data_IF_902901726591
#
_entry.id   IF_902901726591
#
_cell.length_a   1.000
_cell.length_b   1.000
_cell.length_c   1.000
_cell.angle_alpha   90.00
_cell.angle_beta   90.00
_cell.angle_gamma   90.00
#
_symmetry.space_group_name_H-M   'P 1'
#
loop_
_entity.id
_entity.type
_entity.pdbx_description
1 polymer ?
#
# COMPACT_ATOMS: atom_id res chain seq x y z
N UNK A 1 6.22 -1.55 -14.31
CA UNK A 1 6.88 -0.70 -12.85
C UNK A 1 7.00 -1.78 -11.85
N UNK A 2 8.08 -2.57 -11.46
CA UNK A 2 8.49 -3.31 -10.66
C UNK A 2 8.34 -2.39 -9.78
N UNK A 3 7.57 -2.99 -8.59
CA UNK A 3 7.33 -2.66 -7.17
C UNK A 3 8.65 -1.71 -6.40
N UNK A 4 9.66 -1.82 -6.97
CA UNK A 4 11.27 -1.14 -6.38
C UNK A 4 11.11 0.43 -7.17
N UNK A 5 10.17 0.71 -7.72
CA UNK A 5 10.33 2.29 -8.44
C UNK A 5 9.53 3.10 -7.42
N UNK A 6 8.22 2.22 -6.74
CA UNK A 6 7.40 3.09 -5.84
C UNK A 6 7.73 3.17 -4.64
N UNK A 7 8.89 2.26 -4.47
CA UNK A 7 9.99 1.65 -3.46
C UNK A 7 10.58 3.39 -2.93
N UNK A 8 11.23 3.93 -3.95
CA UNK A 8 12.14 4.65 -3.79
C UNK A 8 11.18 5.90 -3.90
N UNK A 9 10.07 6.01 -4.00
CA UNK A 9 9.47 7.39 -4.28
C UNK A 9 8.62 7.46 -2.37
N UNK A 10 9.04 6.24 -1.74
CA UNK A 10 8.26 6.29 -0.50
C UNK A 10 9.61 6.62 0.62
N UNK A 11 10.65 6.05 -0.10
CA UNK A 11 12.36 5.65 1.02
C UNK A 11 12.43 7.62 0.96
N UNK A 12 12.50 8.52 1.66
CA UNK A 12 12.95 9.71 1.80
C UNK A 12 14.21 9.18 2.21
N UNK A 13 15.23 10.09 1.24
CA UNK A 13 16.96 10.55 1.36
C UNK A 13 16.84 11.47 2.14
N UNK A 14 17.42 11.52 2.97
CA UNK A 14 17.87 12.60 3.83
C UNK A 14 18.73 14.08 2.69
N UNK A 15 17.99 14.92 3.13
CA UNK A 15 18.64 16.23 2.41
C UNK A 15 17.26 16.80 1.10
N UNK A 16 16.75 17.50 1.60
CA UNK A 16 16.16 18.87 0.68
C UNK A 16 15.10 18.94 -0.30
N UNK A 17 14.47 19.85 -0.24
CA UNK A 17 12.91 19.64 -1.53
C UNK A 17 11.61 18.83 -1.13
N UNK A 18 10.66 18.72 -0.38
CA UNK A 18 9.70 18.43 0.08
C UNK A 18 8.63 18.93 0.95
N UNK A 19 9.08 20.58 1.00
CA UNK A 19 7.92 21.44 1.50
C UNK A 19 6.72 21.97 0.95
N UNK A 20 6.77 21.69 -0.54
CA UNK A 20 6.16 21.35 -1.17
C UNK A 20 5.39 20.79 -2.05
N UNK A 21 5.25 19.56 -1.92
CA UNK A 21 4.31 18.56 -2.40
C UNK A 21 2.76 17.86 -1.02
N UNK A 22 2.99 18.41 -0.43
CA UNK A 22 2.00 18.20 0.75
C UNK A 22 0.65 18.75 0.39
N UNK A 23 0.05 19.16 -0.68
CA UNK A 23 -1.00 19.54 -0.86
C UNK A 23 -1.75 18.89 -2.04
N UNK A 24 -2.81 17.98 -1.19
CA UNK A 24 -3.62 17.21 -2.33
C UNK A 24 -4.06 18.85 -3.44
N UNK A 25 -3.67 18.36 -4.91
CA UNK A 25 -4.43 19.38 -5.66
C UNK A 25 -5.95 19.67 -5.83
N UNK A 26 -6.41 20.22 -5.13
CA UNK A 26 -7.78 20.34 -5.93
C UNK A 26 -7.58 21.56 -7.66
N UNK A 27 -8.22 20.82 -8.30
CA UNK A 27 -8.15 20.86 -9.28
C UNK A 27 -7.76 21.49 -10.38
N UNK A 28 -7.14 20.63 -11.44
CA UNK A 28 -6.51 20.76 -12.71
C UNK A 28 -7.64 20.73 -13.59
N UNK A 29 -7.73 22.01 -14.23
CA UNK A 29 -8.64 22.45 -15.35
C UNK A 29 -7.71 21.55 -16.52
N UNK A 30 -8.69 20.90 -17.42
CA UNK A 30 -8.36 19.93 -18.98
C UNK A 30 -7.55 20.91 -19.85
N UNK A 31 -6.54 20.56 -20.59
CA UNK A 31 -6.22 21.50 -21.19
C UNK A 31 -6.96 21.02 -22.95
N UNK A 32 -7.18 22.66 -23.62
CA UNK A 32 -8.15 22.23 -24.74
C UNK A 32 -7.27 21.67 -26.23
N UNK A 33 -7.31 21.26 -26.80
CA UNK A 33 -6.54 20.94 -28.34
C UNK A 33 -6.78 22.25 -29.00
N UNK A 34 -5.81 22.47 -29.64
CA UNK A 34 -5.56 23.67 -31.00
C UNK A 34 -5.01 24.41 -30.42
N UNK A 35 -3.44 24.72 -31.16
CA UNK A 35 -2.98 25.23 -32.40
C UNK A 35 -1.69 24.84 -32.71
N UNK A 36 -0.99 24.70 -33.23
CA UNK A 36 -0.06 25.17 -33.94
C UNK A 36 0.64 24.45 -35.41
N UNK A 37 0.11 24.90 -36.16
CA UNK A 37 0.67 24.53 -37.39
C UNK A 37 1.75 25.82 -37.81
N UNK A 38 2.87 25.01 -38.88
CA UNK A 38 3.82 25.33 -39.63
C UNK A 38 4.91 26.55 -39.14
N UNK A 39 6.00 26.02 -38.88
CA UNK A 39 7.18 26.12 -40.02
C UNK A 39 8.08 25.45 -40.25
N UNK A 40 8.29 25.02 -41.90
CA UNK A 40 8.65 24.02 -42.64
C UNK A 40 9.61 24.84 -43.26
N UNK A 41 11.09 24.22 -42.89
CA UNK A 41 12.17 24.71 -43.61
C UNK A 41 13.38 23.83 -43.91
N UNK A 42 13.69 23.59 -45.01
CA UNK A 42 15.02 22.37 -45.51
C UNK A 42 16.08 22.79 -45.04
N UNK A 43 16.84 21.58 -44.65
CA UNK A 43 18.04 21.67 -45.04
C UNK A 43 18.60 19.87 -44.94
N UNK A 44 19.45 19.39 -46.02
CA UNK A 44 19.03 18.02 -46.72
C UNK A 44 20.88 17.59 -46.08
N UNK A 45 20.51 16.32 -45.83
CA UNK A 45 22.24 15.38 -46.50
C UNK A 45 22.97 15.27 -45.16
N UNK A 46 23.05 13.93 -44.82
CA UNK A 46 24.20 13.64 -43.86
C UNK A 46 23.44 12.20 -43.19
N UNK A 47 23.14 10.84 -43.98
CA UNK A 47 23.18 9.83 -43.87
C UNK A 47 24.73 9.31 -42.73
N UNK A 48 23.63 9.27 -41.68
CA UNK A 48 24.30 8.30 -40.53
C UNK A 48 23.42 7.54 -39.94
N UNK A 49 23.22 6.46 -40.17
CA UNK A 49 22.49 5.46 -39.78
C UNK A 49 22.62 5.35 -38.45
N UNK A 50 22.33 6.33 -37.68
CA UNK A 50 22.07 5.80 -36.10
C UNK A 50 20.87 5.03 -35.43
N UNK A 51 21.00 3.87 -35.66
CA UNK A 51 20.56 2.52 -35.32
C UNK A 51 20.29 3.06 -33.67
N UNK A 52 19.48 3.92 -33.47
CA UNK A 52 18.90 4.08 -31.89
C UNK A 52 18.41 2.98 -31.45
N UNK A 53 19.24 2.25 -30.66
CA UNK A 53 19.00 1.27 -29.74
C UNK A 53 17.43 1.73 -29.04
N UNK A 54 16.74 1.28 -29.66
CA UNK A 54 15.21 1.20 -29.09
C UNK A 54 15.45 0.76 -27.73
N UNK A 55 15.07 2.16 -26.57
CA UNK A 55 14.64 1.38 -25.22
C UNK A 55 14.07 -0.01 -25.61
N UNK A 56 14.60 -0.79 -24.93
CA UNK A 56 13.52 -2.23 -24.80
C UNK A 56 12.63 -2.04 -23.70
N UNK A 57 12.50 -1.13 -22.86
CA UNK A 57 11.24 -0.78 -22.13
C UNK A 57 10.66 0.67 -22.75
N UNK A 58 10.77 1.23 -23.95
CA UNK A 58 9.87 1.90 -24.28
C UNK A 58 8.39 1.50 -25.01
N UNK A 59 8.81 -0.21 -25.19
CA UNK A 59 7.88 -0.86 -26.23
C UNK A 59 6.90 -1.51 -25.80
N UNK A 60 7.28 -1.97 -24.44
CA UNK A 60 6.51 -2.70 -23.24
C UNK A 60 5.14 -1.65 -22.98
N UNK A 61 4.93 -0.32 -22.38
CA UNK A 61 4.54 0.40 -22.01
C UNK A 61 3.53 1.08 -23.14
N UNK A 62 3.27 1.37 -24.47
CA UNK A 62 3.06 0.99 -25.51
C UNK A 62 2.63 -0.31 -26.08
N UNK A 63 2.57 -1.26 -25.61
CA UNK A 63 2.13 -2.90 -25.93
C UNK A 63 0.81 -2.59 -25.64
N UNK A 64 -0.10 -3.00 -26.35
CA UNK A 64 -1.75 -2.95 -26.40
C UNK A 64 -2.86 -3.43 -24.92
N UNK A 65 -1.72 -5.00 -24.61
CA UNK A 65 -2.15 -5.60 -23.80
C UNK A 65 -2.08 -4.75 -22.52
N UNK A 66 -0.54 -4.14 -22.49
CA UNK A 66 -0.54 -3.32 -21.22
C UNK A 66 -1.47 -1.92 -20.88
N UNK A 67 -1.83 -1.32 -22.51
CA UNK A 67 -2.70 -0.31 -22.40
C UNK A 67 -4.06 -0.57 -22.05
N UNK A 68 -4.84 -2.00 -22.14
CA UNK A 68 -5.78 -2.55 -21.79
C UNK A 68 -5.68 -2.82 -20.39
N UNK A 69 -4.82 -3.53 -19.96
CA UNK A 69 -4.34 -3.28 -18.22
C UNK A 69 -4.66 -1.93 -17.28
N UNK A 70 -3.97 -0.98 -17.92
CA UNK A 70 -3.82 0.44 -17.42
C UNK A 70 -5.41 0.96 -17.31
N UNK A 71 -6.10 0.87 -18.64
CA UNK A 71 -7.13 1.09 -18.45
C UNK A 71 -8.34 0.92 -17.58
N UNK A 72 -8.04 -0.30 -17.31
CA UNK A 72 -8.97 -0.93 -16.29
C UNK A 72 -8.47 -0.88 -14.78
N UNK A 73 -7.03 -0.93 -14.48
CA UNK A 73 -6.75 -0.99 -13.59
C UNK A 73 -6.32 0.47 -13.12
N UNK A 74 -5.88 0.99 -13.84
CA UNK A 74 -5.26 2.63 -13.59
C UNK A 74 -5.88 3.45 -12.67
N UNK A 75 -7.71 3.76 -13.03
CA UNK A 75 -8.21 4.46 -11.91
C UNK A 75 -8.35 3.96 -10.24
N UNK A 76 -8.45 2.49 -9.79
CA UNK A 76 -7.88 1.62 -8.55
C UNK A 76 -6.60 2.13 -8.19
N UNK A 77 -5.21 1.86 -9.18
CA UNK A 77 -4.50 2.57 -8.82
C UNK A 77 -3.75 3.90 -8.35
N UNK A 78 -4.44 4.77 -9.18
CA UNK A 78 -4.33 6.77 -8.84
C UNK A 78 -4.92 6.37 -7.13
N UNK A 79 -6.28 5.88 -7.41
CA UNK A 79 -7.09 5.70 -5.56
C UNK A 79 -5.94 4.77 -4.90
N UNK A 80 -5.09 4.34 -5.39
CA UNK A 80 -3.97 3.26 -4.51
C UNK A 80 -3.00 4.39 -4.02
N UNK A 81 -2.32 5.11 -4.95
CA UNK A 81 -0.92 5.89 -4.68
C UNK A 81 -1.77 7.32 -3.85
N UNK A 82 -3.04 7.70 -3.78
CA UNK A 82 -3.40 8.88 -2.99
C UNK A 82 -3.45 8.34 -1.71
N UNK A 83 -4.15 7.04 -1.56
CA UNK A 83 -4.28 6.93 -0.05
C UNK A 83 -2.93 6.03 0.48
N UNK A 84 -1.70 5.90 -0.24
CA UNK A 84 -0.51 5.81 0.27
C UNK A 84 0.62 6.93 0.84
N UNK A 85 0.03 8.02 0.38
CA UNK A 85 0.54 9.49 0.31
C UNK A 85 -0.23 10.06 2.11
N UNK A 86 -0.86 9.02 2.25
CA UNK A 86 -1.73 10.07 3.95
C UNK A 86 -0.81 8.76 4.70
N UNK A 87 -0.45 7.67 4.62
CA UNK A 87 0.83 7.45 5.71
C UNK A 87 1.76 8.33 6.36
N UNK A 88 2.52 8.93 5.00
CA UNK A 88 3.26 10.25 5.44
C UNK A 88 2.97 11.18 6.69
N UNK A 89 1.65 11.37 6.49
CA UNK A 89 1.10 12.63 7.53
C UNK A 89 0.28 11.64 8.37
N UNK A 90 0.31 10.49 8.67
CA UNK A 90 0.41 9.61 9.76
C UNK A 90 1.43 9.47 10.32
N UNK A 91 2.61 9.17 10.18
CA UNK A 91 4.30 8.95 10.22
C UNK A 91 4.09 10.27 11.34
N UNK A 92 4.30 11.26 10.54
CA UNK A 92 4.74 12.68 11.05
C UNK A 92 4.10 13.17 12.42
N UNK A 93 3.05 12.57 12.49
CA UNK A 93 2.13 12.42 13.98
C UNK A 93 2.25 11.85 14.97
N UNK A 94 3.47 10.81 14.97
CA UNK A 94 4.03 9.54 15.95
C UNK A 94 4.63 10.13 16.81
N UNK A 95 4.69 9.98 17.84
CA UNK A 95 5.58 9.95 19.28
C UNK A 95 6.98 10.40 19.01
N UNK A 96 7.27 9.69 18.02
CA UNK A 96 8.62 9.76 17.23
C UNK A 96 9.01 10.76 16.22
N UNK A 97 8.20 11.81 16.36
CA UNK A 97 8.14 12.66 15.08
C UNK A 97 7.67 14.00 15.67
N UNK A 98 6.97 14.00 16.36
CA UNK A 98 6.18 15.31 17.58
C UNK A 98 6.33 14.75 18.82
N UNK A 99 6.64 16.70 19.29
CA UNK A 99 6.21 16.21 20.90
C UNK A 99 5.19 15.65 21.07
N UNK A 100 4.96 14.98 22.33
CA UNK A 100 3.88 14.11 23.04
C UNK A 100 4.09 14.20 24.12
N UNK A 101 2.59 14.22 24.95
CA UNK A 101 2.84 13.66 26.85
C UNK A 101 2.80 15.59 27.03
N UNK A 102 2.58 16.56 26.94
CA UNK A 102 1.50 17.62 27.45
C UNK A 102 -0.04 17.42 26.70
N UNK A 103 -0.78 17.89 27.66
CA UNK A 103 -2.09 18.25 27.57
C UNK A 103 -2.15 18.67 25.64
N UNK A 104 -1.63 20.28 25.44
CA UNK A 104 -1.34 20.86 23.98
C UNK A 104 -0.74 19.94 22.95
N UNK A 105 0.21 18.58 23.31
CA UNK A 105 0.78 17.94 22.07
C UNK A 105 -0.38 16.55 21.62
N UNK A 106 -1.27 16.59 22.70
CA UNK A 106 -2.34 15.47 22.77
C UNK A 106 -3.54 16.13 21.54
N UNK A 107 -3.15 17.39 22.36
CA UNK A 107 -4.62 17.95 21.68
C UNK A 107 -5.00 18.07 20.29
N UNK A 108 -2.97 18.36 19.64
CA UNK A 108 -3.09 19.15 18.68
C UNK A 108 -2.86 17.79 17.74
N UNK A 109 -1.87 16.60 17.94
CA UNK A 109 -2.09 15.51 17.49
C UNK A 109 -3.54 14.67 16.69
N UNK A 110 -4.76 15.05 18.40
CA UNK A 110 -6.24 14.59 17.88
C UNK A 110 -6.35 15.87 16.90
N UNK A 111 -6.42 16.90 16.41
CA UNK A 111 -6.74 17.82 15.35
C UNK A 111 -6.02 17.21 14.02
N UNK A 112 -4.87 16.87 13.79
CA UNK A 112 -4.49 16.43 12.97
C UNK A 112 -5.27 14.76 12.64
N UNK A 113 -5.22 14.43 13.41
CA UNK A 113 -5.72 13.05 13.13
C UNK A 113 -7.10 13.13 12.90
N UNK A 114 -7.92 13.84 13.00
CA UNK A 114 -9.28 14.21 12.79
C UNK A 114 -9.60 14.31 11.27
N UNK A 115 -8.46 15.57 11.18
CA UNK A 115 -8.43 15.84 9.57
C UNK A 115 -7.71 14.90 8.74
N UNK A 116 -6.86 14.20 9.13
CA UNK A 116 -6.36 12.77 8.49
C UNK A 116 -7.58 11.69 8.21
N UNK A 117 -7.99 11.86 10.04
CA UNK A 117 -9.44 10.57 8.86
C UNK A 117 -10.51 11.41 8.48
N UNK A 118 -10.53 12.10 8.14
CA UNK A 118 -11.59 12.74 7.62
C UNK A 118 -11.21 12.37 5.83
N UNK A 119 -10.08 13.26 5.76
CA UNK A 119 -9.55 12.96 4.18
C UNK A 119 -9.33 11.79 3.71
N UNK A 120 -8.93 10.89 4.51
CA UNK A 120 -9.61 9.38 4.72
C UNK A 120 -10.91 8.88 3.88
N UNK A 121 -11.49 9.56 5.01
CA UNK A 121 -13.57 9.06 4.42
C UNK A 121 -13.26 9.69 3.29
N UNK A 122 -13.16 10.93 2.46
CA UNK A 122 -13.59 11.45 1.61
C UNK A 122 -12.89 10.84 0.40
N UNK A 123 -11.88 9.88 0.27
CA UNK A 123 -10.98 9.41 -0.53
C UNK A 123 -11.65 7.80 -0.45
N UNK A 124 -12.23 7.09 0.36
CA UNK A 124 -13.26 6.45 0.02
C UNK A 124 -14.48 6.30 -0.68
N UNK A 125 -15.21 7.98 -0.27
CA UNK A 125 -16.04 8.11 -0.67
C UNK A 125 -15.95 8.20 -2.31
N UNK A 126 -14.86 8.31 -2.50
CA UNK A 126 -14.63 9.22 -4.11
C UNK A 126 -13.52 8.07 -4.71
N UNK A 127 -13.56 6.91 -4.35
CA UNK A 127 -12.89 5.87 -4.98
C UNK A 127 -13.45 5.72 -5.86
N UNK A 128 -13.29 5.61 -7.21
CA UNK A 128 -13.17 4.55 -8.60
C UNK A 128 -14.71 3.45 -7.94
N UNK A 129 -15.51 3.80 -8.92
CA UNK A 129 -16.28 2.60 -8.57
C UNK A 129 -15.68 0.69 -9.22
N UNK A 130 -14.87 0.86 -10.21
CA UNK A 130 -14.46 -0.25 -10.55
C UNK A 130 -13.53 -1.32 -9.42
N UNK A 131 -13.03 -0.19 -8.27
CA UNK A 131 -12.66 -1.30 -7.20
C UNK A 131 -13.77 -2.05 -6.89
N UNK A 132 -14.89 -1.68 -6.64
CA UNK A 132 -15.99 -2.86 -6.09
C UNK A 132 -16.20 -3.58 -6.46
N UNK A 133 -15.64 -4.05 -7.49
CA UNK A 133 -16.35 -5.10 -8.13
C UNK A 133 -14.90 -6.38 -7.86
N UNK A 134 -13.89 -6.47 -6.54
CA UNK A 134 -13.49 -7.12 -6.45
C UNK A 134 -13.81 -8.01 -5.76
N UNK A 135 -14.98 -8.19 -5.00
CA UNK A 135 -15.40 -9.70 -4.28
C UNK A 135 -16.41 -10.14 -5.26
N UNK A 136 -16.65 -10.10 -6.39
CA UNK A 136 -17.48 -10.78 -7.58
C UNK A 136 -16.62 -11.08 -9.10
N UNK A 137 -15.71 -11.76 -9.18
CA UNK A 137 -14.66 -12.33 -10.27
C UNK A 137 -15.61 -12.49 -11.21
N UNK A 138 -16.42 -13.58 -11.02
CA UNK A 138 -17.61 -13.91 -12.02
C UNK A 138 -18.00 -13.31 -12.57
N UNK A 139 -18.37 -12.16 -12.18
CA UNK A 139 -19.37 -10.78 -13.06
C UNK A 139 -18.57 -10.31 -14.21
N UNK A 140 -17.04 -10.44 -14.14
CA UNK A 140 -16.32 -10.20 -15.09
C UNK A 140 -16.41 -11.15 -15.98
N UNK A 141 -16.28 -12.54 -15.90
CA UNK A 141 -16.44 -13.55 -16.77
C UNK A 141 -17.03 -13.20 -18.33
N UNK A 142 -18.04 -12.30 -18.42
CA UNK A 142 -18.88 -12.01 -19.53
C UNK A 142 -17.93 -11.08 -20.77
N UNK A 143 -16.96 -10.22 -20.13
CA UNK A 143 -16.26 -9.32 -20.39
C UNK A 143 -14.79 -9.70 -20.44
N UNK A 144 -14.12 -10.39 -19.88
CA UNK A 144 -12.81 -10.33 -19.30
C UNK A 144 -12.84 -12.18 -19.64
N UNK A 145 -11.70 -12.66 -19.84
CA UNK A 145 -11.46 -13.70 -19.54
C UNK A 145 -11.27 -14.02 -17.91
N UNK A 146 -11.24 -15.00 -17.60
CA UNK A 146 -11.50 -15.50 -16.00
C UNK A 146 -10.35 -15.34 -15.64
N UNK A 147 -8.63 -15.59 -16.19
CA UNK A 147 -7.62 -15.29 -15.23
C UNK A 147 -7.30 -13.78 -15.55
N UNK A 148 -7.40 -13.17 -16.26
CA UNK A 148 -7.30 -11.60 -16.32
C UNK A 148 -8.85 -10.91 -14.97
N UNK A 149 -10.10 -11.24 -15.38
CA UNK A 149 -10.78 -11.46 -14.39
C UNK A 149 -10.55 -11.38 -13.05
N UNK A 150 -9.54 -12.29 -13.08
CA UNK A 150 -9.53 -13.01 -11.06
C UNK A 150 -7.63 -12.32 -11.03
N UNK A 151 -7.67 -11.58 -11.86
CA UNK A 151 -6.07 -11.01 -11.35
C UNK A 151 -6.24 -9.39 -11.25
N UNK A 152 -7.47 -8.80 -11.61
CA UNK A 152 -7.70 -7.64 -11.29
C UNK A 152 -8.28 -7.43 -10.36
N UNK A 153 -10.06 -8.14 -10.12
CA UNK A 153 -10.19 -8.61 -8.66
C UNK A 153 -8.68 -9.10 -7.46
N UNK A 154 -8.12 -9.70 -7.67
CA UNK A 154 -6.98 -10.00 -6.75
C UNK A 154 -6.00 -8.68 -6.43
N UNK A 155 -5.47 -7.31 -7.50
CA UNK A 155 -5.15 -6.27 -7.16
C UNK A 155 -5.60 -5.74 -6.88
N UNK A 156 -7.16 -5.34 -7.00
CA UNK A 156 -7.95 -4.14 -6.01
C UNK A 156 -8.09 -4.76 -4.48
N UNK A 157 -8.62 -6.04 -4.38
CA UNK A 157 -8.20 -6.67 -2.70
C UNK A 157 -7.28 -6.11 -2.43
N UNK A 158 -5.89 -6.18 -2.92
CA UNK A 158 -4.88 -5.65 -2.32
C UNK A 158 -4.59 -4.36 -1.88
N UNK A 159 -4.98 -3.13 -2.87
CA UNK A 159 -5.52 -2.26 -2.73
C UNK A 159 -6.41 -1.77 -1.49
N UNK A 160 -7.65 -2.26 -1.56
CA UNK A 160 -8.44 -2.08 -0.57
C UNK A 160 -7.89 -2.38 0.77
N UNK A 161 -7.01 -3.87 1.16
CA UNK A 161 -6.51 -4.33 2.54
C UNK A 161 -5.46 -3.13 2.96
N UNK A 162 -4.76 -2.19 1.59
CA UNK A 162 -3.52 -1.50 2.07
C UNK A 162 -4.29 -0.30 2.34
N UNK A 163 -5.24 0.43 1.86
CA UNK A 163 -6.25 1.55 2.18
C UNK A 163 -6.81 1.30 3.74
N UNK A 164 -7.52 -0.08 4.59
CA UNK A 164 -7.88 -0.43 5.34
C UNK A 164 -7.05 -0.42 6.41
N UNK A 165 -5.79 -0.71 5.78
CA UNK A 165 -4.63 -0.66 6.92
C UNK A 165 -4.08 1.19 7.47
N UNK A 166 -4.24 1.95 6.66
CA UNK A 166 -4.25 3.50 7.08
C UNK A 166 -5.39 3.61 8.36
N UNK A 167 -6.56 3.15 8.27
CA UNK A 167 -7.14 3.16 9.51
C UNK A 167 -7.01 2.79 10.69
N UNK A 168 -6.45 1.57 10.70
CA UNK A 168 -6.02 0.49 11.60
C UNK A 168 -5.11 1.43 12.18
N UNK A 169 -3.83 2.04 11.13
CA UNK A 169 -2.48 3.01 11.53
C UNK A 169 -2.42 3.94 12.81
N UNK A 170 -3.71 4.76 11.72
CA UNK A 170 -4.12 6.47 12.28
C UNK A 170 -4.79 6.46 13.27
N UNK A 171 -5.56 5.39 13.76
CA UNK A 171 -5.80 5.10 15.21
C UNK A 171 -4.45 4.43 16.42
N UNK A 172 -3.74 3.39 15.97
CA UNK A 172 -2.40 3.36 16.62
C UNK A 172 -1.61 4.27 16.73
N UNK A 173 -1.43 5.14 16.31
CA UNK A 173 -0.59 6.73 16.36
C UNK A 173 -1.49 8.10 16.89
N UNK A 174 -2.45 7.98 16.34
CA UNK A 174 -3.58 9.36 17.58
C UNK A 174 -4.19 9.02 18.34
N UNK A 175 -4.85 7.56 18.76
CA UNK A 175 -5.47 7.57 19.75
C UNK A 175 -5.30 6.58 20.52
N UNK A 176 -4.01 6.57 20.92
CA UNK A 176 -3.41 5.02 21.78
C UNK A 176 -3.76 4.89 22.91
N UNK A 177 -4.65 6.05 23.60
CA UNK A 177 -4.45 5.86 25.06
C UNK A 177 -6.84 5.36 25.03
N UNK A 178 -7.30 5.68 23.28
CA UNK A 178 -8.54 5.37 23.65
C UNK A 178 -9.20 3.85 22.99
N UNK A 179 -10.29 3.43 23.31
CA UNK A 179 -11.04 2.17 23.11
C UNK A 179 -10.82 1.77 21.37
N UNK A 180 -10.28 0.67 20.59
CA UNK A 180 -10.77 0.72 18.98
C UNK A 180 -11.95 0.71 19.08
N UNK A 181 -12.31 1.51 17.86
CA UNK A 181 -13.17 2.19 17.74
C UNK A 181 -14.19 0.86 16.61
N UNK A 182 -15.61 0.84 16.11
CA UNK A 182 -15.81 -0.04 15.62
C UNK A 182 -15.38 -0.09 14.10
N UNK A 183 -15.22 1.01 13.80
CA UNK A 183 -14.86 1.17 12.67
C UNK A 183 -13.09 0.85 12.17
N UNK A 184 -11.98 0.28 13.07
CA UNK A 184 -10.79 -0.46 13.56
C UNK A 184 -11.40 -1.84 13.37
N UNK A 185 -12.54 -2.44 14.71
CA UNK A 185 -12.87 -3.62 14.28
C UNK A 185 -13.14 -4.22 12.70
N UNK A 186 -13.94 -3.60 12.52
CA UNK A 186 -14.37 -3.53 10.86
C UNK A 186 -13.22 -3.75 9.81
N UNK A 187 -12.25 -2.57 9.51
CA UNK A 187 -11.07 -2.88 9.44
C UNK A 187 -10.27 -3.98 9.39
N UNK A 188 -10.12 -4.71 10.22
CA UNK A 188 -9.46 -5.76 11.05
C UNK A 188 -10.18 -7.10 10.28
N UNK A 189 -11.61 -6.87 10.53
CA UNK A 189 -12.28 -7.96 10.12
C UNK A 189 -12.39 -7.99 8.21
N UNK A 190 -12.23 -7.35 8.14
CA UNK A 190 -12.35 -6.96 6.22
C UNK A 190 -11.28 -7.25 5.75
N UNK A 191 -9.95 -6.84 6.53
CA UNK A 191 -8.47 -7.00 6.03
C UNK A 191 -7.84 -8.84 6.20
N UNK A 192 -8.42 -9.41 7.08
CA UNK A 192 -8.67 -11.20 7.70
C UNK A 192 -9.52 -11.40 6.28
N UNK A 193 -10.99 -11.18 6.19
CA UNK A 193 -11.90 -11.43 4.81
C UNK A 193 -11.03 -11.65 3.47
N UNK A 194 -10.34 -10.60 3.21
CA UNK A 194 -9.96 -10.56 1.62
C UNK A 194 -8.35 -11.03 1.73
N UNK A 195 -7.46 -11.04 3.41
CA UNK A 195 -6.82 -12.18 2.68
C UNK A 195 -6.97 -13.74 3.13
N UNK A 196 -8.11 -14.28 3.44
CA UNK A 196 -8.45 -15.10 3.20
C UNK A 196 -9.03 -15.73 1.89
N UNK A 197 -9.79 -14.76 1.71
CA UNK A 197 -9.96 -15.59 0.24
C UNK A 197 -8.45 -15.33 -1.08
N UNK A 198 -7.59 -14.32 -1.12
CA UNK A 198 -6.34 -14.61 -1.15
C UNK A 198 -5.93 -15.71 -1.16
N UNK A 199 -5.38 -16.06 0.31
CA UNK A 199 -4.61 -17.11 0.41
C UNK A 199 -5.22 -19.04 -0.16
N UNK A 200 -6.57 -18.80 -0.26
CA UNK A 200 -7.40 -20.06 -0.63
C UNK A 200 -7.16 -19.89 -2.37
N UNK A 201 -6.81 -18.44 -2.81
CA UNK A 201 -7.12 -18.67 -4.67
C UNK A 201 -5.54 -18.70 -4.94
N UNK A 202 -5.05 -18.10 -4.16
CA UNK A 202 -3.30 -18.24 -4.75
C UNK A 202 -2.74 -19.60 -4.85
N UNK A 203 -1.87 -19.99 -5.32
CA UNK A 203 -0.41 -21.15 -5.78
C UNK A 203 0.60 -20.75 -5.83
N UNK A 204 1.36 -20.77 -4.81
CA UNK A 204 1.49 -22.03 -3.85
C UNK A 204 1.12 -21.61 -2.23
N UNK A 205 -0.43 -21.44 -2.21
CA UNK A 205 -1.04 -21.04 -1.19
C UNK A 205 -0.74 -20.09 0.04
N UNK A 206 -0.33 -19.01 -0.14
CA UNK A 206 0.28 -17.98 0.60
C UNK A 206 -0.10 -17.06 -0.09
N UNK A 207 -0.34 -15.45 1.25
CA UNK A 207 -0.17 -14.48 0.82
C UNK A 207 0.69 -13.64 -0.06
N UNK A 208 0.27 -12.88 -1.14
CA UNK A 208 0.97 -11.84 -1.67
C UNK A 208 1.66 -10.80 -0.43
N UNK A 209 3.44 -10.52 -1.26
CA UNK A 209 3.77 -9.30 -0.08
C UNK A 209 2.90 -8.30 0.07
N UNK A 210 2.33 -7.83 -0.53
CA UNK A 210 1.10 -6.58 -0.66
C UNK A 210 0.10 -6.67 0.89
N UNK A 211 -0.24 -7.58 0.81
CA UNK A 211 -1.02 -8.14 2.38
C UNK A 211 0.27 -7.93 3.31
N UNK A 212 1.76 -7.75 3.59
CA UNK A 212 2.61 -7.71 4.57
C UNK A 212 2.29 -7.00 5.79
N UNK A 213 1.93 -5.48 5.20
CA UNK A 213 1.89 -4.68 6.02
C UNK A 213 0.11 -4.64 6.53
N UNK A 214 -1.09 -4.57 5.58
CA UNK A 214 -2.18 -4.84 6.07
C UNK A 214 -2.62 -5.69 7.17
N UNK A 215 -2.02 -7.14 7.02
CA UNK A 215 -2.01 -8.04 8.36
C UNK A 215 -1.02 -7.97 9.11
N UNK A 216 0.34 -7.23 9.60
CA UNK A 216 1.09 -6.62 10.46
C UNK A 216 0.24 -5.73 10.65
N UNK A 217 -0.52 -5.15 10.71
CA UNK A 217 -1.32 -3.95 11.81
C UNK A 217 -2.28 -4.01 12.15
N UNK A 218 -3.30 -5.34 11.57
CA UNK A 218 -4.68 -6.13 11.65
C UNK A 218 -3.99 -6.67 12.94
N UNK A 219 -2.72 -7.52 12.85
CA UNK A 219 -2.24 -8.63 14.06
C UNK A 219 -2.27 -7.47 15.26
N UNK A 220 -1.43 -6.24 15.36
CA UNK A 220 -2.02 -5.43 16.57
C UNK A 220 -3.03 -5.32 16.86
N UNK A 221 -3.99 -4.82 15.93
CA UNK A 221 -4.99 -4.75 16.72
C UNK A 221 -6.50 -6.04 16.81
N UNK A 222 -5.77 -7.13 16.72
CA UNK A 222 -6.42 -8.33 16.01
C UNK A 222 -7.42 -9.15 17.59
N UNK A 223 -8.56 -9.68 17.67
CA UNK A 223 -8.53 -10.56 19.01
C UNK A 223 -7.61 -12.10 18.83
N UNK A 224 -7.56 -12.13 19.98
CA UNK A 224 -6.59 -13.25 20.31
C UNK A 224 -6.81 -14.47 18.89
N UNK A 225 -7.60 -15.01 18.36
CA UNK A 225 -8.01 -15.95 17.23
C UNK A 225 -7.66 -15.34 15.85
N UNK A 226 -7.88 -13.84 15.93
CA UNK A 226 -7.39 -13.24 14.75
C UNK A 226 -5.91 -13.05 14.49
N UNK A 227 -5.00 -13.03 15.43
CA UNK A 227 -3.93 -13.28 15.63
C UNK A 227 -3.41 -14.43 15.34
N UNK A 228 -3.75 -15.29 15.94
CA UNK A 228 -3.50 -16.91 15.58
C UNK A 228 -3.18 -17.29 14.37
N UNK A 229 -4.74 -16.63 13.37
CA UNK A 229 -4.44 -16.77 11.96
C UNK A 229 -3.72 -15.69 11.35
N UNK A 230 -3.55 -14.56 11.37
CA UNK A 230 -2.29 -13.92 11.23
C UNK A 230 -1.12 -14.44 11.03
N UNK A 231 -0.29 -14.89 12.20
CA UNK A 231 0.69 -15.32 12.66
C UNK A 231 0.78 -16.57 11.64
N UNK A 232 0.14 -17.72 11.50
CA UNK A 232 0.19 -18.34 11.17
C UNK A 232 0.13 -18.54 9.29
N UNK A 233 -0.57 -16.90 8.79
CA UNK A 233 -0.16 -16.88 7.63
C UNK A 233 0.96 -16.16 7.58
N UNK A 234 1.22 -15.25 8.01
CA UNK A 234 2.87 -14.55 7.97
C UNK A 234 3.88 -15.85 8.25
N UNK A 235 3.83 -16.66 8.76
CA UNK A 235 4.54 -17.83 8.54
C UNK A 235 4.68 -18.22 7.63
N UNK A 236 3.43 -18.66 6.94
CA UNK A 236 3.43 -19.60 5.52
C UNK A 236 4.07 -18.42 4.33
N UNK A 237 3.93 -17.16 4.54
CA UNK A 237 4.68 -16.09 3.68
C UNK A 237 5.99 -16.05 4.11
N UNK A 238 6.80 -16.13 4.92
CA UNK A 238 7.88 -16.40 5.23
C UNK A 238 8.76 -17.64 4.98
N UNK A 239 7.82 -18.96 4.82
CA UNK A 239 8.09 -20.24 4.13
C UNK A 239 8.59 -20.30 2.81
N UNK A 240 7.32 -19.59 2.52
CA UNK A 240 7.65 -19.75 0.78
C UNK A 240 8.73 -19.84 -0.36
N UNK A 241 10.15 -20.25 0.42
CA UNK A 241 11.49 -19.85 0.23
C UNK A 241 11.87 -21.37 -0.59
N UNK A 242 11.42 -22.71 0.04
CA UNK A 242 12.10 -23.61 -0.31
C UNK A 242 11.44 -24.35 -1.87
N UNK A 243 11.10 -24.13 -2.50
CA UNK A 243 10.26 -25.34 -3.43
C UNK A 243 10.05 -24.33 -4.74
N UNK A 244 9.99 -23.25 -4.98
CA UNK A 244 9.73 -22.54 -6.75
C UNK A 244 10.47 -21.84 -7.37
N UNK A 245 10.15 -21.81 -8.57
CA UNK A 245 11.09 -21.52 -9.45
C UNK A 245 10.81 -19.99 -9.66
N UNK A 246 12.13 -19.30 -9.85
CA UNK A 246 12.02 -17.73 -9.80
C UNK A 246 11.22 -16.88 -10.67
N UNK A 247 10.27 -17.59 -11.17
CA UNK A 247 9.25 -16.97 -11.62
C UNK A 247 7.96 -16.65 -10.86
N UNK A 248 7.69 -17.29 -9.75
CA UNK A 248 7.02 -16.97 -8.29
C UNK A 248 6.71 -15.66 -7.42
N UNK A 249 5.53 -14.94 -6.86
CA UNK A 249 5.74 -14.19 -6.25
C UNK A 249 6.62 -13.94 -4.93
N UNK A 250 7.57 -12.70 -4.96
CA UNK A 250 8.60 -12.32 -5.04
C UNK A 250 8.74 -12.40 -3.32
N UNK A 251 9.58 -13.34 -2.52
CA UNK A 251 9.40 -12.89 -1.09
C UNK A 251 9.53 -11.91 0.00
N UNK A 252 8.84 -11.33 0.82
CA UNK A 252 9.53 -10.21 1.15
C UNK A 252 10.68 -10.06 1.92
N UNK A 253 11.83 -9.44 1.51
CA UNK A 253 13.40 -9.67 1.96
C UNK A 253 13.24 -9.50 3.66
N UNK A 254 12.16 -9.00 4.38
CA UNK A 254 12.35 -8.99 6.05
C UNK A 254 10.82 -9.71 6.39
N UNK A 255 10.46 -10.68 5.69
CA UNK A 255 9.14 -11.53 6.14
C UNK A 255 9.67 -12.39 7.76
N UNK A 256 11.42 -12.48 7.69
CA UNK A 256 11.13 -13.54 9.32
C UNK A 256 10.98 -11.97 10.16
N UNK A 257 11.70 -10.77 9.80
CA UNK A 257 11.26 -10.13 11.06
C UNK A 257 10.47 -9.49 11.17
N UNK A 258 9.26 -9.45 10.10
CA UNK A 258 8.08 -9.05 10.62
C UNK A 258 7.58 -9.63 11.38
N UNK A 259 7.47 -11.23 10.89
CA UNK A 259 6.46 -12.33 12.22
C UNK A 259 7.19 -12.11 13.10
N UNK A 260 8.72 -11.88 13.38
CA UNK A 260 9.34 -11.71 15.29
C UNK A 260 9.08 -10.43 15.48
N UNK A 261 8.97 -9.87 14.84
CA UNK A 261 8.30 -7.99 15.54
C UNK A 261 6.61 -8.46 15.88
N UNK A 262 5.98 -8.75 15.02
CA UNK A 262 4.60 -8.94 15.20
C UNK A 262 4.34 -9.57 16.32
N UNK A 263 4.76 -10.94 16.52
CA UNK A 263 4.86 -12.37 17.88
C UNK A 263 5.23 -11.41 19.49
N UNK A 264 6.63 -10.32 19.09
CA UNK A 264 7.28 -10.23 20.49
C UNK A 264 6.01 -8.83 21.01
N UNK A 265 5.59 -8.09 19.72
CA UNK A 265 5.11 -6.80 19.87
C UNK A 265 3.30 -7.32 20.22
N UNK A 266 2.55 -8.49 19.83
CA UNK A 266 1.20 -8.46 20.72
C UNK A 266 1.86 -9.77 22.23
N UNK A 267 2.93 -10.38 22.32
CA UNK A 267 3.48 -10.85 23.69
C UNK A 267 3.34 -9.26 24.30
N UNK A 268 4.47 -8.31 24.54
CA UNK A 268 4.16 -7.60 24.52
C UNK A 268 3.13 -6.63 25.33
N UNK A 269 1.55 -6.71 24.49
CA UNK A 269 0.37 -5.47 24.29
C UNK A 269 -0.17 -6.88 25.56
N UNK A 270 -0.09 -8.13 25.39
CA UNK A 270 -0.42 -8.95 26.16
C UNK A 270 -0.28 -8.97 27.68
N UNK A 271 0.89 -8.84 27.78
CA UNK A 271 1.12 -8.87 29.02
C UNK A 271 1.68 -7.11 29.88
N UNK A 272 1.72 -6.55 29.03
CA UNK A 272 1.31 -4.67 29.67
C UNK A 272 0.14 -4.29 29.51
N UNK A 273 -0.86 -5.08 29.10
CA UNK A 273 -2.43 -4.50 28.65
C UNK A 273 -2.22 -3.12 28.12
N UNK A 274 -0.89 -2.58 27.35
CA UNK A 274 -1.09 -1.46 27.02
C UNK A 274 -0.34 -1.27 25.24
N UNK A 275 -0.18 -0.72 24.65
CA UNK A 275 -0.12 -0.52 23.16
C UNK A 275 1.55 -1.07 23.08
N UNK A 276 2.12 -1.99 22.42
CA UNK A 276 3.94 -1.73 22.26
C UNK A 276 4.44 -0.53 21.20
N UNK A 277 4.74 -0.25 21.90
CA UNK A 277 5.38 0.62 20.51
C UNK A 277 6.62 0.01 19.39
N UNK A 278 6.06 0.30 18.08
CA UNK A 278 6.48 -0.54 17.39
C UNK A 278 8.07 0.12 16.99
N UNK A 279 8.56 1.10 16.82
CA UNK A 279 10.32 1.72 17.31
C UNK A 279 11.14 0.95 18.21
N UNK A 280 10.43 0.98 19.29
CA UNK A 280 11.22 0.88 20.66
C UNK A 280 11.24 -0.65 20.19
N UNK A 281 10.35 -1.76 19.77
CA UNK A 281 10.50 -3.21 19.74
C UNK A 281 11.87 -3.76 19.01
N UNK A 282 11.32 -2.83 17.92
CA UNK A 282 12.24 -3.31 16.41
C UNK A 282 13.57 -2.93 16.59
N UNK A 283 14.05 -1.75 17.65
CA UNK A 283 15.74 -1.40 18.07
C UNK A 283 16.16 -2.11 18.82
N UNK A 284 15.40 -2.99 19.72
CA UNK A 284 15.67 -4.21 20.76
C UNK A 284 15.92 -5.35 19.73
N UNK A 285 15.11 -5.19 19.19
CA UNK A 285 15.14 -6.92 18.58
C UNK A 285 16.26 -6.74 17.03
N UNK A 286 16.04 -6.14 16.41
CA UNK A 286 17.25 -5.47 15.03
C UNK A 286 18.23 -4.89 15.02
N UNK A 287 19.16 -5.20 15.29
CA UNK A 287 20.54 -3.87 14.89
C UNK A 287 20.73 -3.18 13.65
N UNK A 288 19.91 -3.69 12.33
CA UNK A 288 19.87 -3.33 11.29
C UNK A 288 18.26 -2.52 11.22
N UNK A 289 17.70 -1.67 10.35
CA UNK A 289 16.25 -1.18 10.62
C UNK A 289 16.10 -1.65 8.86
N UNK A 290 14.71 -1.97 8.61
CA UNK A 290 14.04 -2.92 7.69
C UNK A 290 13.33 -1.68 7.64
N UNK A 291 12.57 -1.59 5.87
CA UNK A 291 11.23 -1.51 5.76
C UNK A 291 10.22 -2.28 5.40
N UNK A 292 9.10 -2.18 6.26
CA UNK A 292 7.56 -3.33 6.39
C UNK A 292 6.92 -2.51 5.14
N UNK A 293 6.63 -1.56 4.61
CA UNK A 293 5.99 -1.03 3.64
C UNK A 293 6.87 -1.13 1.92
#
# INVERSE_FOLDING_TARGET
MSLLDVKSLIAGRDGDLLIELGNLPNDRPKPKPSDIQSSRESRMAGSTEERREEDPNEDLFRSPSYLVYEAIVGPAFEFFVQAQQVVRRIVCIDLHHRSRGTLSDEFEVLQIAHKVGADLETLWHRRPSVIDIYGQPEALHDTLCAPVALEVCRTFRQYVANFLANFIYLHRVAFAIYPRTDRVNGAVDKIIQLATIESAGSLPGHLPVSFMWPIFVAGLEGSHDQRQWIVQEMQRMAAARENEPATSIARHPSADKVLLLLEEMTRRQDVSRSWADSRCVRRELFSNPFVMI
#
